data_IF_169641338063
#
_entry.id   IF_169641338063
#
_cell.length_a   1.000
_cell.length_b   1.000
_cell.length_c   1.000
_cell.angle_alpha   90.00
_cell.angle_beta   90.00
_cell.angle_gamma   90.00
#
_symmetry.space_group_name_H-M   'P 1'
#
loop_
_entity.id
_entity.type
_entity.pdbx_description
1 polymer ?
#
# COMPACT_ATOMS: atom_id res chain seq x y z
N UNK A 1 -57.67 -42.65 46.05
CA UNK A 1 -56.87 -42.00 44.50
C UNK A 1 -55.62 -41.63 45.56
N UNK A 2 -54.82 -41.89 44.87
CA UNK A 2 -53.16 -41.16 45.06
C UNK A 2 -53.35 -40.23 46.10
N UNK A 3 -52.13 -40.09 47.44
CA UNK A 3 -50.79 -40.27 46.78
C UNK A 3 -49.84 -38.70 47.04
N UNK A 4 -49.02 -38.76 47.70
CA UNK A 4 -48.30 -37.40 48.58
C UNK A 4 -47.43 -36.20 48.07
N UNK A 5 -47.72 -35.04 48.68
CA UNK A 5 -46.81 -34.43 47.76
C UNK A 5 -45.09 -34.46 48.31
N UNK A 6 -44.81 -34.18 47.26
CA UNK A 6 -42.86 -34.26 47.11
C UNK A 6 -42.45 -33.09 46.58
N UNK A 7 -41.92 -32.69 48.02
CA UNK A 7 -41.03 -30.70 47.47
C UNK A 7 -40.10 -31.56 46.40
N UNK A 8 -40.34 -30.94 45.47
CA UNK A 8 -38.46 -30.83 44.27
C UNK A 8 -37.79 -29.64 44.48
N UNK A 9 -36.73 -29.47 45.46
CA UNK A 9 -36.07 -28.79 45.23
C UNK A 9 -35.41 -29.13 43.99
N UNK A 10 -35.44 -28.17 43.27
CA UNK A 10 -34.10 -27.52 41.51
C UNK A 10 -33.42 -26.40 42.21
N UNK A 11 -32.34 -27.50 42.40
CA UNK A 11 -31.18 -26.43 42.33
C UNK A 11 -30.75 -26.16 40.86
N UNK A 12 -31.24 -24.98 40.58
CA UNK A 12 -30.92 -24.63 39.47
C UNK A 12 -29.45 -23.63 39.39
N UNK A 13 -29.15 -24.71 40.05
CA UNK A 13 -27.31 -23.47 39.85
C UNK A 13 -26.83 -22.72 38.62
N UNK A 14 -27.02 -21.62 38.38
CA UNK A 14 -26.76 -20.84 37.34
C UNK A 14 -25.27 -20.71 36.99
N UNK A 15 -24.71 -22.05 36.40
CA UNK A 15 -23.05 -21.97 35.72
C UNK A 15 -23.22 -20.95 35.37
N UNK A 16 -22.35 -19.36 35.72
CA UNK A 16 -21.55 -18.68 35.12
C UNK A 16 -20.76 -19.15 34.49
N UNK A 17 -21.12 -19.52 33.05
CA UNK A 17 -19.94 -20.00 32.71
C UNK A 17 -18.83 -18.92 31.61
N UNK A 18 -18.21 -18.39 33.25
CA UNK A 18 -16.76 -17.76 32.91
C UNK A 18 -15.99 -18.10 32.18
N UNK A 19 -15.97 -18.66 30.96
CA UNK A 19 -15.09 -19.78 30.12
C UNK A 19 -14.59 -18.12 29.41
N UNK A 20 -13.52 -18.70 28.95
CA UNK A 20 -12.27 -17.18 27.94
C UNK A 20 -13.34 -16.87 26.55
N UNK A 21 -14.76 -17.62 26.50
CA UNK A 21 -15.39 -17.02 24.93
C UNK A 21 -16.76 -16.26 26.16
N UNK A 22 -16.74 -15.64 27.39
CA UNK A 22 -17.49 -15.09 28.23
C UNK A 22 -17.65 -13.43 27.53
N UNK A 23 -17.01 -13.34 27.03
CA UNK A 23 -17.02 -11.77 26.57
C UNK A 23 -17.57 -11.11 25.15
N UNK A 24 -18.26 -12.62 24.89
CA UNK A 24 -19.06 -12.27 23.85
C UNK A 24 -18.63 -11.79 22.04
N UNK A 25 -18.98 -11.70 20.79
CA UNK A 25 -18.59 -11.15 19.70
C UNK A 25 -17.37 -10.05 20.14
N UNK A 26 -16.08 -9.98 19.86
CA UNK A 26 -15.19 -9.20 20.48
C UNK A 26 -15.48 -8.08 19.05
N UNK A 27 -15.71 -6.66 19.15
CA UNK A 27 -16.04 -5.77 17.99
C UNK A 27 -14.89 -5.76 17.10
N UNK A 28 -15.04 -6.07 15.57
CA UNK A 28 -13.72 -5.98 14.75
C UNK A 28 -12.97 -4.75 14.58
N UNK A 29 -12.25 -4.64 14.86
CA UNK A 29 -11.23 -3.56 14.64
C UNK A 29 -11.48 -2.49 13.31
N UNK A 30 -12.14 -1.63 13.38
CA UNK A 30 -12.69 -0.53 12.46
C UNK A 30 -12.12 0.29 12.44
N UNK A 31 -11.40 1.08 10.79
CA UNK A 31 -10.44 1.92 10.91
C UNK A 31 -10.86 3.10 9.98
N UNK A 32 -10.80 4.17 10.30
CA UNK A 32 -11.20 5.77 9.57
C UNK A 32 -10.41 5.43 9.02
N UNK A 33 -11.14 6.92 7.80
CA UNK A 33 -10.14 7.37 6.65
C UNK A 33 -8.94 7.57 6.86
N UNK A 34 -8.95 8.26 8.22
CA UNK A 34 -7.48 8.94 8.34
C UNK A 34 -6.34 7.86 8.93
N UNK A 35 -6.66 6.72 9.76
CA UNK A 35 -5.94 5.79 9.90
C UNK A 35 -5.29 5.43 8.74
N UNK A 36 -6.43 4.88 8.03
CA UNK A 36 -6.24 4.31 6.95
C UNK A 36 -4.71 4.85 5.87
N UNK A 37 -5.10 6.12 6.16
CA UNK A 37 -3.95 7.23 5.27
C UNK A 37 -2.28 6.91 6.16
N UNK A 38 -2.68 7.15 7.10
CA UNK A 38 -1.56 7.10 8.38
C UNK A 38 -1.09 5.25 8.40
N UNK A 39 -1.34 4.43 8.01
CA UNK A 39 -0.82 2.99 7.79
C UNK A 39 -0.38 2.90 6.65
N UNK A 40 -1.09 3.57 5.11
CA UNK A 40 -0.28 3.89 4.03
C UNK A 40 0.99 4.43 4.16
N UNK A 41 0.84 5.72 4.96
CA UNK A 41 2.33 6.79 4.98
C UNK A 41 3.24 6.05 5.55
N UNK A 42 2.82 5.09 6.99
CA UNK A 42 3.94 3.90 7.55
C UNK A 42 4.24 3.41 6.76
N UNK A 43 3.39 2.60 6.47
CA UNK A 43 4.18 1.61 5.24
C UNK A 43 4.63 1.83 3.95
N UNK A 44 4.65 2.91 3.16
CA UNK A 44 5.60 3.47 2.11
C UNK A 44 6.98 3.72 2.76
N UNK A 45 6.73 4.15 3.93
CA UNK A 45 8.06 4.76 4.95
C UNK A 45 9.12 3.33 4.97
N UNK A 46 8.33 2.26 5.66
CA UNK A 46 8.60 1.06 6.31
C UNK A 46 9.27 0.60 4.75
N UNK A 47 8.61 0.73 3.79
CA UNK A 47 9.40 -0.39 2.76
C UNK A 47 10.69 0.51 2.19
N UNK A 48 11.24 1.72 2.08
CA UNK A 48 12.07 2.50 1.96
C UNK A 48 13.36 1.98 2.88
N UNK A 49 13.27 1.43 3.80
CA UNK A 49 14.20 0.94 4.39
C UNK A 49 13.89 -0.97 5.08
N UNK A 50 13.16 -1.55 4.11
CA UNK A 50 12.75 -3.11 4.06
C UNK A 50 11.99 -3.81 4.86
N UNK A 51 11.92 -2.76 6.34
CA UNK A 51 10.74 -3.36 7.15
C UNK A 51 9.16 -3.41 6.69
N UNK A 52 8.98 -3.17 5.57
CA UNK A 52 7.27 -3.39 5.31
C UNK A 52 6.79 -4.47 5.61
N UNK A 53 7.35 -5.10 5.78
CA UNK A 53 7.08 -7.06 6.43
C UNK A 53 6.45 -6.99 7.90
N UNK A 54 7.70 -6.81 8.36
CA UNK A 54 7.69 -6.52 9.81
C UNK A 54 6.82 -5.44 10.27
N UNK A 55 6.20 -4.29 9.88
CA UNK A 55 5.25 -3.60 10.09
C UNK A 55 3.87 -3.87 9.79
N UNK A 56 3.81 -4.79 8.68
CA UNK A 56 2.58 -5.34 8.96
C UNK A 56 1.93 -6.44 9.84
N UNK A 57 3.38 -7.33 10.11
CA UNK A 57 2.95 -8.13 11.33
C UNK A 57 3.06 -7.77 12.63
N UNK A 58 3.37 -6.79 13.11
CA UNK A 58 3.55 -5.88 13.92
C UNK A 58 1.90 -5.23 14.17
N UNK A 59 1.30 -4.13 13.31
CA UNK A 59 0.08 -3.73 13.18
C UNK A 59 -0.97 -4.88 13.08
N UNK A 60 -0.54 -6.22 12.77
CA UNK A 60 -1.34 -7.00 12.20
C UNK A 60 -2.50 -6.76 10.82
N UNK A 61 -1.83 -6.20 9.72
CA UNK A 61 -2.33 -5.36 8.77
C UNK A 61 -1.63 -6.80 7.94
N UNK A 62 -2.95 -7.05 6.79
CA UNK A 62 -2.36 -7.94 5.51
C UNK A 62 -2.25 -7.11 4.32
N UNK A 63 -1.16 -8.10 3.65
CA UNK A 63 -0.89 -6.94 1.88
C UNK A 63 -2.08 -6.86 1.29
N UNK A 64 -3.13 -7.55 0.85
CA UNK A 64 -4.50 -7.22 0.70
C UNK A 64 -5.00 -5.81 1.33
N UNK A 65 -4.98 -5.87 2.19
CA UNK A 65 -5.05 -4.45 2.90
C UNK A 65 -4.95 -3.12 2.55
N UNK A 66 -3.78 -2.86 2.71
CA UNK A 66 -2.92 -2.14 1.99
C UNK A 66 -2.99 -1.93 0.86
N UNK A 67 -2.85 -3.23 -0.08
CA UNK A 67 -3.20 -2.70 -1.81
C UNK A 67 -5.06 -2.10 -1.99
N UNK A 68 -6.13 -2.85 -0.95
CA UNK A 68 -6.97 -2.12 -1.37
C UNK A 68 -6.76 -0.62 -0.82
N UNK A 69 -6.81 -0.34 0.56
CA UNK A 69 -6.54 1.13 1.20
C UNK A 69 -5.18 1.98 -0.20
N UNK A 70 -4.71 1.47 -0.94
CA UNK A 70 -4.02 2.20 -1.95
C UNK A 70 -4.81 2.33 -3.45
N UNK A 71 -5.74 1.44 -3.76
CA UNK A 71 -6.65 2.05 -4.44
C UNK A 71 -7.81 3.22 -4.06
N UNK A 72 -8.44 2.74 -3.00
CA UNK A 72 -9.12 4.19 -1.74
C UNK A 72 -8.34 5.68 -2.42
N UNK A 73 -7.14 5.05 -2.00
CA UNK A 73 -6.35 6.72 -1.84
C UNK A 73 -6.35 7.41 -3.34
N UNK A 74 -5.57 6.39 -4.57
CA UNK A 74 -5.33 6.53 -5.56
C UNK A 74 -6.51 7.35 -6.35
N UNK A 75 -7.71 6.67 -5.82
CA UNK A 75 -9.01 7.15 -6.53
C UNK A 75 -9.75 8.24 -6.06
N UNK A 76 -9.20 8.74 -4.74
CA UNK A 76 -9.61 10.09 -3.71
C UNK A 76 -10.40 9.64 -2.86
N UNK A 77 -10.80 8.36 -2.96
CA UNK A 77 -12.06 7.89 -1.35
C UNK A 77 -11.47 8.34 -0.09
N UNK A 78 -10.27 8.53 -0.08
CA UNK A 78 -10.14 8.71 1.63
C UNK A 78 -9.80 9.82 1.84
N UNK A 79 -9.47 10.76 0.81
CA UNK A 79 -9.56 12.11 1.11
C UNK A 79 -10.46 13.11 1.32
N UNK A 80 -10.53 13.71 2.34
CA UNK A 80 -11.88 14.38 2.83
C UNK A 80 -13.44 13.72 3.14
N UNK A 81 -13.09 12.30 3.69
CA UNK A 81 -14.23 11.81 4.57
C UNK A 81 -14.06 11.95 5.73
N UNK A 82 -15.50 12.58 6.17
CA UNK A 82 -15.42 12.47 8.12
C UNK A 82 -15.41 10.93 8.61
N UNK A 83 -14.86 11.26 9.90
CA UNK A 83 -14.18 10.05 10.81
C UNK A 83 -15.75 8.93 11.14
N UNK A 84 -16.49 9.46 10.00
CA UNK A 84 -18.11 7.98 10.62
C UNK A 84 -18.52 7.75 9.21
N UNK A 85 -17.89 8.41 8.26
CA UNK A 85 -18.88 7.75 6.88
C UNK A 85 -18.30 6.26 6.14
N UNK A 86 -19.32 5.72 5.96
CA UNK A 86 -19.12 4.40 5.16
C UNK A 86 -18.24 4.68 3.93
N UNK A 87 -17.34 4.01 4.06
CA UNK A 87 -16.22 3.87 2.93
C UNK A 87 -17.10 2.66 1.62
N UNK A 88 -18.08 3.06 0.43
CA UNK A 88 -18.62 2.45 -0.25
C UNK A 88 -17.81 1.88 -1.32
N UNK A 89 -18.64 1.62 -2.34
CA UNK A 89 -18.07 1.07 -3.60
C UNK A 89 -17.81 2.12 -4.02
N UNK A 90 -16.34 1.85 -5.06
CA UNK A 90 -15.97 3.14 -5.64
C UNK A 90 -16.68 3.97 -6.68
N UNK A 91 -16.76 5.05 -7.12
CA UNK A 91 -17.70 5.35 -7.87
C UNK A 91 -16.94 5.17 -9.09
N UNK A 92 -18.08 5.35 -10.61
CA UNK A 92 -17.14 5.08 -11.78
C UNK A 92 -16.62 6.00 -12.15
N UNK A 93 -16.45 7.53 -11.81
CA UNK A 93 -15.84 8.33 -11.62
C UNK A 93 -14.21 8.68 -11.35
N UNK A 94 -14.01 7.71 -9.70
CA UNK A 94 -13.19 7.36 -8.85
C UNK A 94 -12.52 6.03 -9.20
N UNK A 95 -13.46 5.66 -10.24
CA UNK A 95 -12.11 4.41 -10.92
C UNK A 95 -11.27 4.43 -11.53
N UNK A 96 -12.39 5.72 -12.74
CA UNK A 96 -11.51 6.74 -14.10
C UNK A 96 -10.59 7.33 -13.92
N UNK A 97 -10.71 7.75 -12.67
CA UNK A 97 -9.19 9.28 -11.81
C UNK A 97 -7.90 7.65 -11.93
N UNK A 98 -8.22 6.53 -11.03
CA UNK A 98 -7.57 5.63 -10.19
C UNK A 98 -6.91 5.60 -11.77
N UNK A 99 -7.14 4.72 -12.57
CA UNK A 99 -7.08 4.42 -14.46
C UNK A 99 -6.20 5.39 -14.81
N UNK A 100 -6.88 6.48 -14.95
CA UNK A 100 -6.00 7.86 -15.87
C UNK A 100 -4.75 7.82 -14.93
N UNK A 101 -4.54 7.82 -13.64
CA UNK A 101 -3.50 8.07 -12.61
C UNK A 101 -2.18 7.31 -12.66
N UNK A 102 -2.91 5.75 -13.19
CA UNK A 102 -1.93 4.48 -13.20
C UNK A 102 -0.90 4.82 -14.60
N UNK A 103 -2.12 5.84 -15.73
CA UNK A 103 -1.44 5.15 -16.98
C UNK A 103 -0.56 6.93 -16.68
N UNK A 104 -0.46 8.03 -15.69
CA UNK A 104 0.36 8.46 -16.42
C UNK A 104 1.62 8.59 -15.55
N UNK A 105 1.65 8.05 -14.44
CA UNK A 105 2.61 7.17 -14.50
C UNK A 105 3.49 6.28 -14.59
N UNK A 106 2.88 5.28 -15.81
CA UNK A 106 3.47 4.45 -16.35
C UNK A 106 4.26 5.25 -17.76
N UNK A 107 3.51 6.14 -18.01
CA UNK A 107 4.40 7.29 -18.96
C UNK A 107 5.31 7.70 -18.89
N UNK A 108 4.95 8.56 -17.63
CA UNK A 108 6.21 9.13 -16.88
C UNK A 108 7.57 8.16 -16.50
N UNK A 109 7.17 7.55 -16.60
CA UNK A 109 8.47 6.49 -16.07
C UNK A 109 9.34 5.80 -17.54
N UNK A 110 8.61 5.52 -18.83
CA UNK A 110 8.87 5.28 -19.72
C UNK A 110 9.54 6.60 -20.23
N UNK A 111 9.26 7.78 -20.21
CA UNK A 111 9.74 9.18 -20.64
C UNK A 111 10.81 8.92 -19.66
N UNK A 112 11.09 9.17 -18.74
CA UNK A 112 12.46 8.69 -17.50
C UNK A 112 13.32 8.13 -18.21
N UNK A 113 12.96 6.75 -18.66
CA UNK A 113 13.74 5.40 -19.31
C UNK A 113 14.20 5.80 -20.48
N UNK A 114 13.45 6.59 -21.32
CA UNK A 114 14.16 7.22 -22.41
C UNK A 114 14.92 8.33 -22.70
N UNK A 115 14.71 9.22 -21.15
CA UNK A 115 15.81 10.33 -20.95
C UNK A 115 17.03 9.78 -20.90
N UNK A 116 16.99 8.40 -19.40
CA UNK A 116 18.39 8.46 -18.89
C UNK A 116 19.24 7.52 -20.77
N UNK A 117 18.27 6.49 -21.38
CA UNK A 117 18.73 6.16 -22.38
C UNK A 117 19.48 7.28 -23.92
N UNK A 118 18.90 8.95 -23.89
CA UNK A 118 19.47 9.50 -24.68
C UNK A 118 20.56 9.99 -23.79
N UNK A 119 20.57 10.94 -22.43
CA UNK A 119 21.71 10.98 -21.79
C UNK A 119 23.16 9.96 -22.05
N UNK A 120 23.08 8.51 -22.32
CA UNK A 120 23.83 7.58 -22.33
C UNK A 120 24.06 7.65 -23.80
N UNK A 121 23.00 8.02 -24.65
CA UNK A 121 24.24 8.13 -26.29
C UNK A 121 24.80 9.32 -26.79
N UNK A 122 24.46 10.27 -25.62
CA UNK A 122 24.95 11.75 -26.11
C UNK A 122 26.61 11.38 -24.98
N UNK A 123 26.59 10.80 -23.97
CA UNK A 123 27.63 10.55 -23.61
C UNK A 123 28.89 9.80 -24.42
N UNK A 124 27.89 8.85 -24.94
CA UNK A 124 28.93 8.21 -26.13
C UNK A 124 29.19 8.96 -27.72
N UNK A 125 28.34 9.67 -27.84
CA UNK A 125 29.21 10.69 -28.90
C UNK A 125 30.18 11.87 -28.06
N UNK A 126 30.00 12.17 -27.41
CA UNK A 126 30.92 13.25 -26.73
C UNK A 126 32.38 12.33 -26.49
N UNK A 127 32.64 10.99 -26.12
CA UNK A 127 33.39 10.27 -26.22
C UNK A 127 34.31 9.64 -27.44
N UNK A 128 33.44 9.71 -28.88
CA UNK A 128 33.30 9.19 -29.98
C UNK A 128 34.55 11.17 -30.38
N UNK A 129 33.63 11.86 -30.63
CA UNK A 129 34.19 13.13 -30.28
C UNK A 129 35.32 13.60 -30.26
N UNK A 130 35.80 12.91 -28.76
CA UNK A 130 37.14 13.03 -27.89
C UNK A 130 37.98 12.10 -28.34
N UNK A 131 37.98 11.02 -28.75
CA UNK A 131 38.78 9.94 -29.65
C UNK A 131 38.86 9.83 -30.99
N UNK A 132 38.31 10.73 -31.54
CA UNK A 132 38.46 11.52 -33.10
C UNK A 132 39.20 12.52 -33.47
N UNK A 133 38.85 13.22 -32.28
CA UNK A 133 39.41 14.76 -32.13
C UNK A 133 41.23 14.25 -31.94
N UNK A 134 41.56 13.51 -30.83
CA UNK A 134 42.62 13.12 -30.68
C UNK A 134 43.47 11.93 -31.77
N UNK A 135 42.32 11.77 -32.62
CA UNK A 135 43.11 10.86 -33.64
C UNK A 135 43.86 11.74 -35.03
N UNK A 136 43.01 12.92 -34.88
CA UNK A 136 43.64 14.16 -35.73
C UNK A 136 44.76 14.51 -35.39
N UNK A 137 44.49 14.82 -34.48
CA UNK A 137 46.08 15.50 -33.80
C UNK A 137 47.39 14.74 -34.30
N UNK A 138 47.39 13.40 -33.85
CA UNK A 138 48.54 12.81 -35.11
C UNK A 138 48.89 12.96 -36.34
N UNK A 139 49.02 14.21 -36.54
CA UNK A 139 49.68 14.19 -38.01
C UNK A 139 51.07 14.22 -37.56
N UNK A 140 51.70 13.12 -38.32
CA UNK A 140 53.75 12.94 -38.07
C UNK A 140 54.09 14.38 -38.83
N UNK A 141 54.67 15.32 -38.24
CA UNK A 141 55.86 16.49 -38.51
C UNK A 141 56.67 16.38 -39.76
N UNK A 142 55.80 15.89 -40.87
CA UNK A 142 56.87 16.27 -42.13
C UNK A 142 58.15 16.73 -41.89
N UNK A 143 59.16 16.46 -42.41
CA UNK A 143 60.41 17.64 -43.21
C UNK A 143 61.41 16.80 -42.62
N UNK A 144 62.51 17.14 -43.98
CA UNK A 144 62.81 17.35 -45.44
C UNK A 144 63.34 16.48 -46.06
#
# INVERSE_FOLDING_TARGET
MSSPSLIAVRDDSYMSSSGPRAGGPTSRRSFTPAHKLAHLAAYDAAIKDHEGGAYLRTEGLYSSQITEWRKLRDAGVLAGKKPKEKIGRLTPEQAEIARLRRQLSKTEQRLETTGVALEIMSKMHELLESLSKSSRDETPCALP
#
